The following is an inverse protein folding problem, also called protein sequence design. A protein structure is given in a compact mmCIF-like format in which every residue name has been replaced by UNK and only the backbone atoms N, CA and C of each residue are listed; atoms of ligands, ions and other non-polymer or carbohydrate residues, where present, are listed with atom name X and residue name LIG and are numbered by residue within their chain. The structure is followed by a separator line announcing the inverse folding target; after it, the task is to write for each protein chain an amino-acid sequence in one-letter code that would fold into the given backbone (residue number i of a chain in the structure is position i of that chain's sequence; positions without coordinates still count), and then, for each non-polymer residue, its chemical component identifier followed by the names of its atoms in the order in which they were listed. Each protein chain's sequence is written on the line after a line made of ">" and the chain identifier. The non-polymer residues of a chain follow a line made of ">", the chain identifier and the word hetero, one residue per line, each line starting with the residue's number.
data_IF_326539733087
#
_entry.id   IF_326539733087
#
_cell.length_a   1.000
_cell.length_b   1.000
_cell.length_c   1.000
_cell.angle_alpha   90.00
_cell.angle_beta   90.00
_cell.angle_gamma   90.00
#
_symmetry.space_group_name_H-M   'P 1'
#
loop_
_entity.id
_entity.type
_entity.pdbx_description
1 polymer ?
#
# COMPACT_ATOMS: atom_id res chain seq x y z
N UNK A 1 1.00 12.63 14.26
CA UNK A 1 2.17 13.10 13.35
C UNK A 1 2.05 12.19 12.07
N UNK A 2 2.82 12.33 11.27
CA UNK A 2 3.15 12.09 10.15
C UNK A 2 3.71 10.87 10.17
N UNK A 3 3.86 9.88 9.09
CA UNK A 3 4.70 8.80 9.00
C UNK A 3 6.10 9.21 8.61
N UNK A 4 7.09 8.15 8.64
CA UNK A 4 8.76 9.13 7.88
C UNK A 4 8.57 7.67 6.52
N UNK A 5 8.69 8.85 5.57
CA UNK A 5 9.45 7.86 4.44
C UNK A 5 10.24 6.82 4.57
N UNK A 6 10.00 5.54 3.67
CA UNK A 6 10.66 4.15 3.78
C UNK A 6 9.86 2.93 3.80
N UNK A 7 10.88 1.95 3.89
CA UNK A 7 9.85 0.57 3.44
C UNK A 7 9.58 -0.32 4.98
N UNK A 8 8.05 -0.24 4.47
CA UNK A 8 7.38 -1.05 6.11
C UNK A 8 6.93 -2.10 5.53
N UNK A 9 6.38 -2.82 6.59
CA UNK A 9 5.51 -4.08 6.03
C UNK A 9 3.80 -3.67 6.96
N UNK A 10 2.98 -3.97 6.15
CA UNK A 10 1.65 -3.60 6.75
C UNK A 10 1.09 -5.06 7.63
N UNK A 11 0.63 -4.86 8.89
CA UNK A 11 0.18 -5.80 9.72
C UNK A 11 -1.38 -5.66 10.17
N UNK A 12 -2.03 -6.44 9.89
CA UNK A 12 -3.44 -6.20 10.35
C UNK A 12 -3.58 -6.34 11.86
N UNK A 13 -4.61 -5.07 12.58
CA UNK A 13 -4.78 -5.19 14.17
C UNK A 13 -5.56 -6.45 14.42
N UNK A 14 -6.47 -6.79 13.73
CA UNK A 14 -7.25 -7.70 14.20
C UNK A 14 -6.35 -9.02 14.08
N UNK A 15 -5.42 -9.49 13.52
CA UNK A 15 -5.10 -10.74 13.22
C UNK A 15 -3.73 -10.24 13.17
N UNK A 16 -2.48 -10.12 14.54
CA UNK A 16 -0.89 -9.84 14.12
C UNK A 16 -0.20 -10.99 13.37
N UNK A 17 -0.85 -12.62 13.37
CA UNK A 17 -0.17 -12.94 12.11
C UNK A 17 -0.56 -12.97 10.99
N UNK A 18 -1.27 -11.99 9.96
CA UNK A 18 -1.88 -11.57 9.15
C UNK A 18 -0.94 -10.37 8.46
N UNK A 19 -0.55 -10.22 7.47
CA UNK A 19 0.41 -9.31 6.55
C UNK A 19 -0.53 -9.16 5.75
N UNK A 20 0.12 -7.66 4.49
CA UNK A 20 -0.81 -7.43 3.42
C UNK A 20 0.38 -7.87 2.69
N UNK A 21 0.34 -7.99 1.70
CA UNK A 21 0.96 -8.34 -0.09
C UNK A 21 0.16 -9.10 -0.93
N UNK A 22 0.51 -9.60 -2.48
CA UNK A 22 0.21 -9.80 -3.15
C UNK A 22 0.42 -11.44 -3.18
N UNK A 23 0.97 -12.15 -2.33
CA UNK A 23 0.96 -12.76 -1.84
C UNK A 23 2.20 -13.75 -2.96
N UNK A 24 2.15 -15.80 -3.39
CA UNK A 24 2.93 -16.05 -4.13
C UNK A 24 2.45 -15.39 -5.73
N UNK A 25 3.45 -14.44 -6.62
CA UNK A 25 3.13 -14.53 -7.20
C UNK A 25 3.39 -15.26 -8.26
N UNK A 26 2.98 -15.76 -9.44
CA UNK A 26 3.50 -16.68 -10.54
C UNK A 26 4.88 -15.69 -10.99
N UNK A 27 5.76 -16.18 -11.45
CA UNK A 27 6.75 -15.55 -12.67
C UNK A 27 6.27 -15.43 -13.67
N UNK A 28 4.92 -15.01 -14.24
CA UNK A 28 4.31 -14.10 -15.82
C UNK A 28 4.62 -12.68 -15.71
N UNK A 29 5.37 -12.23 -16.25
CA UNK A 29 5.86 -11.20 -16.50
C UNK A 29 5.23 -9.85 -17.78
N UNK A 30 4.83 -9.21 -17.97
CA UNK A 30 4.63 -8.67 -16.93
C UNK A 30 4.00 -8.92 -15.81
N UNK A 31 4.06 -8.38 -14.83
CA UNK A 31 2.96 -8.90 -13.50
C UNK A 31 1.68 -8.03 -13.76
N UNK A 32 0.29 -9.23 -14.05
CA UNK A 32 -0.61 -8.33 -13.81
C UNK A 32 -0.71 -7.68 -12.81
N UNK A 33 -2.03 -6.66 -12.90
CA UNK A 33 -2.11 -5.90 -11.67
C UNK A 33 -3.04 -6.69 -10.64
N UNK A 34 -2.19 -7.05 -9.82
CA UNK A 34 -2.35 -8.21 -8.63
C UNK A 34 -2.81 -7.25 -7.44
N UNK A 35 -4.19 -8.29 -6.94
CA UNK A 35 -4.67 -7.43 -5.70
C UNK A 35 -3.85 -7.86 -4.28
N UNK A 36 -3.80 -6.88 -3.58
CA UNK A 36 -3.26 -6.50 -2.33
C UNK A 36 -4.52 -7.42 -1.21
N UNK A 37 -3.78 -8.42 -0.41
CA UNK A 37 -4.35 -9.47 0.20
C UNK A 37 -3.70 -9.64 1.49
N UNK A 38 -4.85 -10.11 2.69
CA UNK A 38 -4.29 -10.24 3.90
C UNK A 38 -3.68 -11.88 3.11
N UNK A 39 -2.19 -11.71 3.78
CA UNK A 39 -1.76 -13.31 4.12
C UNK A 39 -0.73 -13.78 5.02
N UNK A 40 0.27 -14.93 5.25
CA UNK A 40 0.72 -14.73 6.07
C UNK A 40 2.40 -14.26 5.70
N UNK A 41 3.05 -14.16 7.39
CA UNK A 41 4.15 -13.29 7.04
C UNK A 41 5.08 -14.01 5.83
N UNK A 42 5.47 -15.08 5.17
CA UNK A 42 6.18 -15.68 4.48
C UNK A 42 6.28 -14.79 3.22
N UNK A 43 5.08 -14.12 3.27
CA UNK A 43 4.88 -13.23 1.60
C UNK A 43 4.51 -12.50 1.33
N UNK A 44 4.51 -12.14 2.74
CA UNK A 44 4.70 -10.15 2.86
C UNK A 44 4.78 -9.50 2.11
N UNK A 45 4.71 -8.00 1.14
CA UNK A 45 5.62 -7.36 0.56
C UNK A 45 6.11 -6.27 1.31
N UNK A 46 7.48 -5.89 1.20
CA UNK A 46 7.89 -4.52 1.01
C UNK A 46 6.94 -3.57 0.84
N UNK A 47 6.28 -2.37 1.43
CA UNK A 47 5.61 -1.49 0.82
C UNK A 47 6.61 0.06 1.08
N UNK A 48 7.32 0.54 0.44
CA UNK A 48 8.18 1.65 -0.04
C UNK A 48 6.79 3.17 -0.10
N UNK A 49 7.18 3.91 1.36
CA UNK A 49 6.20 5.13 1.10
C UNK A 49 7.12 6.26 0.67
N UNK A 50 6.95 6.63 -0.25
CA UNK A 50 7.02 7.88 -1.01
C UNK A 50 6.10 9.15 -0.40
N UNK A 51 7.06 10.32 0.22
CA UNK A 51 5.88 11.47 0.87
C UNK A 51 5.56 12.47 -1.15
N UNK A 52 4.89 12.95 -1.16
CA UNK A 52 4.18 13.91 -1.96
C UNK A 52 4.41 15.40 -1.55
N UNK A 53 4.17 16.47 -2.12
CA UNK A 53 3.69 17.80 -1.58
C UNK A 53 2.04 17.56 -1.09
N UNK A 54 2.20 18.28 -0.09
CA UNK A 54 0.55 18.70 0.66
C UNK A 54 0.53 17.22 1.69
N UNK A 55 1.71 16.37 2.20
CA UNK A 55 1.79 16.17 3.41
C UNK A 55 0.77 14.37 2.76
N UNK A 56 0.58 14.27 1.36
CA UNK A 56 0.03 12.84 0.79
C UNK A 56 1.57 11.62 0.51
N UNK A 57 1.66 10.52 0.27
CA UNK A 57 2.03 9.75 -0.30
C UNK A 57 1.88 9.07 -1.14
N UNK A 58 2.75 8.36 -2.14
CA UNK A 58 2.27 7.56 -3.01
C UNK A 58 3.51 6.26 -2.14
N UNK A 59 2.59 5.19 -2.42
CA UNK A 59 2.55 3.55 -1.95
C UNK A 59 3.22 3.07 -3.29
N UNK A 60 4.36 1.86 -2.96
CA UNK A 60 4.86 0.97 -4.09
C UNK A 60 4.93 -0.51 -3.43
N UNK A 61 4.52 -1.34 -4.18
CA UNK A 61 5.66 -2.65 -3.92
C UNK A 61 6.22 -3.31 -5.12
N UNK A 62 7.45 -3.50 -4.53
CA UNK A 62 8.25 -4.28 -5.92
C UNK A 62 8.43 -2.95 -6.99
N UNK A 63 7.70 -2.74 -7.92
CA UNK A 63 8.53 -1.53 -8.89
C UNK A 63 7.18 -0.92 -9.57
N UNK A 64 5.85 -1.41 -8.49
CA UNK A 64 4.61 -1.26 -9.37
C UNK A 64 3.79 -0.08 -8.23
N UNK A 65 3.16 0.90 -8.65
CA UNK A 65 2.16 1.77 -7.52
C UNK A 65 1.26 1.02 -6.94
N UNK A 66 0.59 1.70 -5.76
CA UNK A 66 -0.47 0.14 -5.12
C UNK A 66 -1.34 1.55 -5.45
N UNK A 67 -2.54 1.21 -6.21
CA UNK A 67 -3.80 2.05 -6.47
C UNK A 67 -5.01 0.98 -6.01
N UNK A 68 -6.67 1.94 -6.01
CA UNK A 68 -7.51 1.27 -5.99
C UNK A 68 -8.62 1.67 -7.06
N UNK A 69 -8.97 0.19 -7.47
CA UNK A 69 -9.50 0.40 -8.37
C UNK A 69 -11.18 0.36 -8.15
N UNK A 70 -11.62 0.83 -7.29
CA UNK A 70 -13.23 1.28 -7.18
C UNK A 70 -13.62 -0.24 -6.27
N UNK A 71 -13.24 -1.55 -6.48
CA UNK A 71 -13.44 -1.88 -5.39
C UNK A 71 -12.55 -2.58 -4.52
N UNK A 72 -10.93 -2.99 -5.43
CA UNK A 72 -9.96 -3.61 -4.36
C UNK A 72 -8.51 -2.89 -4.54
N UNK A 73 -7.79 -2.52 -3.45
CA UNK A 73 -6.11 -2.37 -3.39
C UNK A 73 -5.88 -3.37 -4.45
N UNK A 74 -5.09 -2.96 -5.03
CA UNK A 74 -3.67 -3.79 -5.88
C UNK A 74 -2.74 -2.91 -6.60
N UNK A 75 -1.41 -3.69 -7.00
CA UNK A 75 -0.28 -2.77 -7.77
C UNK A 75 -0.93 -2.55 -8.99
N UNK A 76 -0.61 -1.53 -9.58
CA UNK A 76 -0.81 -0.28 -10.50
C UNK A 76 0.34 -1.19 -12.27
N UNK A 77 -0.31 -1.10 -13.32
CA UNK A 77 0.28 -1.27 -13.89
C UNK A 77 1.86 -0.91 -13.77
N UNK A 78 2.82 -1.61 -14.65
CA UNK A 78 4.25 -0.82 -14.83
C UNK A 78 4.17 0.56 -15.39
N UNK A 79 4.66 1.42 -14.88
CA UNK A 79 4.35 2.84 -15.69
C UNK A 79 2.78 3.46 -15.64
N UNK A 80 2.06 2.88 -14.66
CA UNK A 80 0.71 3.55 -14.58
C UNK A 80 0.74 4.45 -13.51
N UNK A 81 -0.03 5.63 -14.07
CA UNK A 81 -0.47 6.95 -12.57
C UNK A 81 -0.01 6.52 -11.28
N UNK A 82 0.50 7.32 -10.54
CA UNK A 82 0.11 7.11 -9.06
C UNK A 82 -0.84 7.34 -8.57
N UNK A 83 -1.29 6.68 -7.35
CA UNK A 83 -2.13 7.48 -6.77
C UNK A 83 -1.51 7.41 -5.30
N UNK A 84 -2.09 9.11 -4.81
CA UNK A 84 -1.97 9.94 -3.80
C UNK A 84 -2.95 9.02 -2.37
N UNK A 85 -1.93 8.47 -1.46
CA UNK A 85 -2.50 8.02 0.02
C UNK A 85 -2.55 9.57 0.76
N UNK A 86 -3.59 9.66 2.10
CA UNK A 86 -3.49 9.77 3.24
C UNK A 86 -3.11 8.79 4.21
N UNK A 87 -1.87 8.86 4.99
CA UNK A 87 -1.39 7.97 5.97
C UNK A 87 -1.59 8.66 7.24
N UNK A 88 -2.57 8.32 7.96
CA UNK A 88 -3.12 9.00 9.23
C UNK A 88 -2.40 8.09 10.77
N UNK A 89 -2.19 8.72 11.35
CA UNK A 89 -1.86 8.06 12.83
C UNK A 89 -2.94 7.71 13.73
N UNK A 90 -2.95 6.68 14.00
CA UNK A 90 -4.28 5.69 15.02
C UNK A 90 -3.98 5.42 15.97
N UNK A 91 -4.47 4.71 17.16
CA UNK A 91 -4.61 4.70 18.56
C UNK A 91 -3.01 4.08 18.91
N UNK A 92 -2.07 4.58 18.64
CA UNK A 92 -0.28 3.85 19.11
C UNK A 92 0.94 4.12 18.38
N UNK A 93 2.04 3.82 18.36
CA UNK A 93 3.05 5.21 18.14
C UNK A 93 3.29 3.91 17.08
N UNK A 94 3.10 2.89 16.50
CA UNK A 94 3.01 2.42 15.12
C UNK A 94 1.59 1.82 14.69
N UNK A 95 0.80 2.47 15.01
CA UNK A 95 -0.81 2.42 13.91
C UNK A 95 -1.06 3.57 13.17
N UNK A 96 -1.19 2.66 11.54
CA UNK A 96 -1.60 3.94 11.30
C UNK A 96 -2.99 3.70 9.79
N UNK A 97 -4.24 4.31 9.89
CA UNK A 97 -5.10 4.11 9.06
C UNK A 97 -4.46 4.74 7.28
N UNK A 98 -4.85 3.72 6.53
CA UNK A 98 -4.22 4.46 5.19
C UNK A 98 -5.87 4.57 4.75
N UNK A 99 -5.82 6.04 3.86
CA UNK A 99 -7.13 6.59 3.25
C UNK A 99 -6.60 6.76 2.12
N UNK A 100 -7.20 6.46 0.94
CA UNK A 100 -7.23 7.07 -0.30
C UNK A 100 -7.64 8.28 -0.27
N UNK A 101 -6.85 8.90 -0.85
CA UNK A 101 -7.08 10.18 -1.03
C UNK A 101 -7.93 10.87 -2.27
N UNK A 102 -9.19 10.62 -2.40
CA UNK A 102 -9.90 11.53 -3.34
C UNK A 102 -9.79 12.79 -2.81
N UNK A 103 -9.36 13.58 -3.76
CA UNK A 103 -10.00 14.99 -4.34
C UNK A 103 -11.50 15.07 -4.47
N UNK A 104 -11.90 14.75 -3.36
CA UNK A 104 -13.45 14.75 -4.03
C UNK A 104 -13.54 16.57 -3.76
N UNK A 105 -13.68 17.07 -4.47
CA UNK A 105 -14.10 18.28 -5.36
C UNK A 105 -14.33 19.59 -4.35
N UNK A 106 -12.84 20.38 -4.11
CA UNK A 106 -13.11 21.83 -3.81
C UNK A 106 -13.64 22.54 -5.06
#
# INVERSE_FOLDING_TARGET
>A
MSIQAGVYSFRSLLDPSIFVGTGPVPPVYPPYPAPLRSIEAAYKDPIDIQPTTGGHYVLKAHSQFIGYNGTDVKLLPLGGPAVEWAIIQGNGPDVFRQVLFNSING
#
